data_IF_451922938494
#
_entry.id   IF_451922938494
#
_cell.length_a   1.000
_cell.length_b   1.000
_cell.length_c   1.000
_cell.angle_alpha   90.00
_cell.angle_beta   90.00
_cell.angle_gamma   90.00
#
_symmetry.space_group_name_H-M   'P 1'
#
loop_
_entity.id
_entity.type
_entity.pdbx_description
1 polymer ?
#
# COMPACT_ATOMS: atom_id res chain seq x y z
N UNK A 1 -34.98 -86.63 -78.91
CA UNK A 1 -35.37 -85.07 -79.49
C UNK A 1 -36.29 -84.23 -78.16
N UNK A 2 -35.79 -83.22 -78.55
CA UNK A 2 -34.73 -82.64 -78.91
C UNK A 2 -33.99 -81.81 -77.82
N UNK A 3 -32.65 -82.46 -77.14
CA UNK A 3 -31.53 -82.02 -78.44
C UNK A 3 -31.05 -80.59 -78.02
N UNK A 4 -29.89 -80.08 -77.56
CA UNK A 4 -29.11 -79.15 -77.78
C UNK A 4 -28.15 -78.98 -76.11
N UNK A 5 -27.27 -79.88 -76.29
CA UNK A 5 -25.59 -79.72 -76.43
C UNK A 5 -25.03 -78.24 -76.36
N UNK A 6 -24.34 -78.33 -75.19
CA UNK A 6 -22.73 -77.76 -74.56
C UNK A 6 -22.79 -76.67 -74.62
N UNK A 7 -22.25 -75.77 -73.30
CA UNK A 7 -20.42 -75.28 -73.86
C UNK A 7 -19.96 -75.58 -72.11
N UNK A 8 -19.30 -75.69 -71.51
CA UNK A 8 -18.09 -75.41 -70.62
C UNK A 8 -17.32 -74.08 -69.95
N UNK A 9 -17.33 -73.93 -68.94
CA UNK A 9 -15.77 -73.18 -68.91
C UNK A 9 -16.44 -72.94 -67.54
N UNK A 10 -15.06 -73.88 -66.60
CA UNK A 10 -14.44 -73.22 -65.57
C UNK A 10 -14.38 -71.40 -64.61
N UNK A 11 -13.94 -72.00 -63.29
CA UNK A 11 -14.20 -70.93 -62.24
C UNK A 11 -14.00 -69.38 -62.67
N UNK A 12 -14.15 -68.94 -61.58
CA UNK A 12 -13.19 -68.01 -60.96
C UNK A 12 -13.34 -67.14 -59.70
N UNK A 13 -12.88 -67.34 -58.31
CA UNK A 13 -13.29 -67.17 -57.36
C UNK A 13 -13.47 -65.50 -57.21
N UNK A 14 -14.54 -64.51 -56.85
CA UNK A 14 -15.05 -63.41 -56.64
C UNK A 14 -14.17 -63.25 -55.64
N UNK A 15 -13.28 -62.52 -55.51
CA UNK A 15 -12.47 -60.90 -55.01
C UNK A 15 -13.74 -60.13 -54.24
N UNK A 16 -13.47 -59.80 -53.21
CA UNK A 16 -14.71 -58.53 -52.65
C UNK A 16 -13.74 -57.57 -53.03
N UNK A 17 -14.26 -56.83 -54.22
CA UNK A 17 -13.76 -55.86 -54.85
C UNK A 17 -15.02 -54.65 -54.34
N UNK A 18 -14.39 -53.49 -53.03
CA UNK A 18 -15.45 -52.98 -52.62
C UNK A 18 -15.94 -52.04 -54.08
N UNK A 19 -16.74 -51.78 -54.45
CA UNK A 19 -17.25 -50.93 -55.27
C UNK A 19 -16.61 -49.28 -55.11
N UNK A 20 -16.42 -48.48 -55.84
CA UNK A 20 -15.77 -47.00 -56.38
C UNK A 20 -16.67 -46.26 -55.21
N UNK A 21 -18.07 -46.42 -55.30
CA UNK A 21 -19.21 -46.24 -55.07
C UNK A 21 -19.19 -45.71 -53.08
N UNK A 22 -19.26 -47.16 -53.04
CA UNK A 22 -18.94 -47.31 -51.42
C UNK A 22 -17.87 -47.01 -50.68
N UNK A 23 -17.01 -46.78 -51.52
CA UNK A 23 -15.82 -46.25 -50.76
C UNK A 23 -15.72 -44.67 -50.56
N UNK A 24 -16.71 -44.52 -51.22
CA UNK A 24 -16.74 -42.45 -51.45
C UNK A 24 -18.03 -42.64 -50.50
N UNK A 25 -19.28 -43.02 -50.15
CA UNK A 25 -20.18 -43.00 -49.34
C UNK A 25 -19.06 -43.66 -47.58
N UNK A 26 -18.31 -43.90 -47.68
CA UNK A 26 -17.58 -44.52 -46.25
C UNK A 26 -16.72 -43.18 -46.21
N UNK A 27 -15.76 -42.90 -47.28
CA UNK A 27 -15.16 -41.58 -46.76
C UNK A 27 -16.06 -40.47 -46.57
N UNK A 28 -17.12 -39.84 -46.86
CA UNK A 28 -18.26 -39.08 -46.86
C UNK A 28 -18.64 -39.33 -45.25
N UNK A 29 -19.05 -40.63 -44.88
CA UNK A 29 -19.42 -40.54 -43.54
C UNK A 29 -18.17 -40.32 -42.30
N UNK A 30 -17.12 -40.91 -42.82
CA UNK A 30 -15.67 -40.72 -41.43
C UNK A 30 -15.83 -39.31 -41.69
N UNK A 31 -15.66 -38.55 -43.27
CA UNK A 31 -15.34 -36.96 -43.28
C UNK A 31 -16.35 -36.30 -42.35
N UNK A 32 -17.94 -36.72 -42.43
CA UNK A 32 -19.22 -36.19 -41.30
C UNK A 32 -18.48 -36.30 -39.96
N UNK A 33 -18.63 -37.78 -39.85
CA UNK A 33 -17.96 -38.17 -38.25
C UNK A 33 -16.91 -36.85 -37.74
N UNK A 34 -15.78 -36.99 -38.45
CA UNK A 34 -14.77 -36.07 -38.31
C UNK A 34 -15.12 -34.33 -37.64
N UNK A 35 -16.10 -33.88 -38.70
CA UNK A 35 -16.61 -32.69 -38.55
C UNK A 35 -17.60 -32.65 -37.68
N UNK A 36 -18.18 -33.69 -37.27
CA UNK A 36 -19.04 -33.47 -35.62
C UNK A 36 -18.36 -33.52 -34.85
N UNK A 37 -17.41 -34.70 -34.85
CA UNK A 37 -16.08 -34.46 -33.48
C UNK A 37 -15.28 -33.11 -33.36
N UNK A 38 -15.04 -32.23 -34.42
CA UNK A 38 -14.50 -31.07 -34.30
C UNK A 38 -15.67 -29.97 -34.07
N UNK A 39 -17.22 -30.03 -34.40
CA UNK A 39 -17.77 -29.37 -33.95
C UNK A 39 -18.40 -29.20 -32.12
N UNK A 40 -17.86 -30.54 -31.68
CA UNK A 40 -18.71 -30.86 -30.47
C UNK A 40 -16.94 -30.64 -29.58
N UNK A 41 -15.77 -30.79 -29.96
CA UNK A 41 -14.69 -30.47 -29.68
C UNK A 41 -14.58 -28.87 -29.12
N UNK A 42 -15.56 -27.90 -30.17
CA UNK A 42 -15.15 -26.76 -29.94
C UNK A 42 -16.02 -26.38 -28.18
N UNK A 43 -14.95 -26.04 -27.28
CA UNK A 43 -15.72 -25.07 -26.29
C UNK A 43 -16.53 -24.35 -26.50
N UNK A 44 -17.75 -23.76 -25.74
CA UNK A 44 -19.01 -22.69 -26.14
C UNK A 44 -17.76 -22.11 -26.55
N UNK A 45 -18.14 -20.67 -26.89
CA UNK A 45 -17.44 -19.33 -27.41
C UNK A 45 -17.21 -18.75 -25.82
N UNK A 46 -16.06 -19.32 -25.21
CA UNK A 46 -16.11 -18.51 -23.49
C UNK A 46 -16.42 -17.13 -24.15
N UNK A 47 -17.38 -16.51 -23.26
CA UNK A 47 -17.68 -15.40 -22.88
C UNK A 47 -16.76 -14.96 -22.58
N UNK A 48 -15.62 -14.51 -22.88
CA UNK A 48 -14.23 -13.85 -22.41
C UNK A 48 -14.42 -12.82 -22.10
N UNK A 49 -15.08 -12.44 -20.47
CA UNK A 49 -15.38 -11.49 -19.96
C UNK A 49 -13.87 -10.79 -19.92
N UNK A 50 -13.28 -10.30 -20.81
CA UNK A 50 -11.86 -9.20 -20.75
C UNK A 50 -11.83 -8.60 -19.84
N UNK A 51 -11.28 -8.34 -18.81
CA UNK A 51 -11.13 -7.12 -17.32
C UNK A 51 -11.84 -6.30 -18.31
N UNK A 52 -12.11 -5.36 -17.82
CA UNK A 52 -13.13 -4.01 -17.96
C UNK A 52 -11.83 -3.31 -19.07
N UNK A 53 -10.79 -3.45 -18.35
CA UNK A 53 -9.67 -2.70 -18.48
C UNK A 53 -9.17 -2.97 -20.47
N UNK A 54 -9.58 -4.14 -20.41
CA UNK A 54 -9.09 -4.89 -22.11
C UNK A 54 -10.42 -4.36 -23.49
N UNK A 55 -11.44 -4.33 -22.31
CA UNK A 55 -12.58 -3.54 -22.94
C UNK A 55 -12.79 -2.12 -23.07
N UNK A 56 -11.69 -1.59 -22.26
CA UNK A 56 -11.81 0.20 -22.56
C UNK A 56 -10.79 0.66 -23.23
N UNK A 57 -9.73 0.10 -23.65
CA UNK A 57 -8.46 0.36 -24.04
C UNK A 57 -7.97 -0.53 -24.79
N UNK A 58 -8.71 -1.19 -26.31
CA UNK A 58 -8.64 -2.36 -27.07
C UNK A 58 -7.28 -2.49 -27.85
N UNK A 59 -6.02 -1.27 -27.11
CA UNK A 59 -4.93 -1.45 -28.04
C UNK A 59 -3.75 -1.16 -26.86
N UNK A 60 -4.15 -0.82 -25.62
CA UNK A 60 -3.19 -0.71 -24.23
C UNK A 60 -2.76 -1.58 -23.62
N UNK A 61 -1.80 -1.88 -24.24
CA UNK A 61 -0.70 -2.94 -23.21
C UNK A 61 -0.34 -2.89 -22.57
N UNK A 62 -0.48 -1.69 -21.28
CA UNK A 62 -0.30 -0.69 -20.52
C UNK A 62 1.16 -0.85 -20.36
N UNK A 63 2.04 0.77 -19.98
CA UNK A 63 3.28 0.67 -19.20
C UNK A 63 3.48 -0.74 -18.19
N UNK A 64 4.93 -1.65 -18.08
CA UNK A 64 4.45 -1.99 -16.77
C UNK A 64 4.76 -1.16 -15.70
N UNK A 65 3.92 -0.77 -14.87
CA UNK A 65 4.26 0.11 -13.70
C UNK A 65 4.49 -1.07 -12.52
N UNK A 66 5.84 -0.61 -12.16
CA UNK A 66 6.63 -1.45 -11.27
C UNK A 66 6.19 -0.59 -9.67
N UNK A 67 4.68 -0.50 -9.72
CA UNK A 67 4.50 0.00 -8.57
C UNK A 67 5.19 -0.75 -6.98
N UNK A 68 5.27 -2.00 -7.35
CA UNK A 68 5.69 -2.51 -5.76
C UNK A 68 7.04 -2.16 -5.04
N UNK A 69 8.00 -1.71 -6.57
CA UNK A 69 9.19 -1.07 -5.71
C UNK A 69 9.45 0.30 -6.23
N UNK A 70 8.45 1.14 -5.27
CA UNK A 70 8.56 2.75 -5.31
C UNK A 70 9.86 3.04 -4.78
N UNK A 71 9.91 2.58 -3.95
CA UNK A 71 11.96 3.07 -3.25
C UNK A 71 12.81 3.00 -4.61
N UNK A 72 13.35 1.82 -5.26
CA UNK A 72 14.48 1.60 -6.35
C UNK A 72 13.61 3.08 -7.40
N UNK A 73 12.37 3.12 -7.55
CA UNK A 73 11.92 4.36 -8.57
C UNK A 73 12.23 5.96 -8.24
N UNK A 74 12.02 6.46 -6.89
CA UNK A 74 12.22 7.57 -6.11
C UNK A 74 13.47 7.46 -5.72
N UNK A 75 14.48 6.72 -5.22
CA UNK A 75 15.74 7.08 -4.19
C UNK A 75 16.70 7.55 -5.04
N UNK A 76 16.68 7.42 -6.41
CA UNK A 76 17.77 8.13 -6.77
C UNK A 76 17.56 9.66 -7.22
N UNK A 77 16.15 10.06 -6.84
CA UNK A 77 15.87 11.56 -7.17
C UNK A 77 15.52 11.99 -5.33
N UNK A 78 17.30 12.35 -5.17
CA UNK A 78 16.99 12.67 -3.01
C UNK A 78 15.90 13.55 -3.10
N UNK A 79 15.92 14.88 -3.69
CA UNK A 79 14.85 15.89 -3.56
C UNK A 79 13.57 15.64 -3.53
N UNK A 80 12.85 14.73 -4.61
CA UNK A 80 11.95 14.25 -4.49
C UNK A 80 11.42 13.02 -2.99
N UNK A 81 12.56 12.41 -3.03
CA UNK A 81 12.35 11.16 -2.19
C UNK A 81 11.85 12.49 -0.50
N UNK A 82 12.76 13.34 -0.76
CA UNK A 82 12.59 14.11 0.57
C UNK A 82 11.71 14.56 0.69
N UNK A 83 10.69 15.24 -0.44
CA UNK A 83 10.02 15.81 -0.22
C UNK A 83 8.12 14.95 -0.33
N UNK A 84 8.84 13.89 0.08
CA UNK A 84 7.61 13.09 0.01
C UNK A 84 7.76 12.55 0.93
N UNK A 85 9.09 11.99 1.84
CA UNK A 85 8.88 11.34 3.21
C UNK A 85 9.66 12.27 4.14
N UNK A 86 10.23 13.16 4.51
CA UNK A 86 10.94 14.38 5.34
C UNK A 86 12.40 13.40 5.66
N UNK A 87 12.54 12.65 5.23
CA UNK A 87 13.89 11.65 4.98
C UNK A 87 14.66 11.66 4.17
N UNK A 88 16.47 11.68 3.84
CA UNK A 88 17.06 11.38 2.91
C UNK A 88 17.03 9.48 2.61
N UNK A 89 17.41 9.14 1.54
CA UNK A 89 17.14 7.79 1.10
C UNK A 89 17.88 6.97 1.89
N UNK A 90 19.14 7.73 2.69
CA UNK A 90 19.95 7.42 3.29
C UNK A 90 19.54 6.69 4.75
N UNK A 91 19.06 7.80 5.30
CA UNK A 91 18.66 7.72 6.83
C UNK A 91 17.59 6.86 7.11
N UNK A 92 16.26 6.83 5.57
CA UNK A 92 15.42 6.12 5.63
C UNK A 92 15.74 4.68 5.29
N UNK A 93 16.85 4.30 4.53
CA UNK A 93 17.13 2.72 4.35
C UNK A 93 17.41 2.00 5.56
N UNK A 94 18.48 3.11 6.78
CA UNK A 94 18.57 2.75 8.19
C UNK A 94 17.37 2.39 9.41
N UNK A 95 16.21 3.50 9.10
CA UNK A 95 15.10 3.05 9.68
C UNK A 95 14.60 2.27 9.15
N UNK A 96 14.29 1.75 7.76
CA UNK A 96 13.86 0.42 7.49
C UNK A 96 14.41 -0.66 7.74
N UNK A 97 15.90 -0.64 7.99
CA UNK A 97 16.35 -2.01 8.04
C UNK A 97 16.32 -1.79 9.42
N UNK A 98 16.20 -0.72 10.52
CA UNK A 98 16.30 -1.37 12.00
C UNK A 98 15.18 -1.69 12.13
N UNK A 99 14.02 -1.07 12.14
CA UNK A 99 12.91 -1.69 12.30
C UNK A 99 12.42 -3.33 11.59
N UNK A 100 12.84 -3.75 10.28
CA UNK A 100 13.14 -4.85 9.54
C UNK A 100 12.19 -6.48 10.62
N UNK A 101 13.71 -6.64 11.39
CA UNK A 101 13.36 -7.39 12.29
C UNK A 101 11.85 -7.75 13.00
N UNK A 102 11.53 -6.34 13.88
CA UNK A 102 10.56 -5.79 14.51
C UNK A 102 9.08 -6.36 13.92
N UNK A 103 9.25 -5.86 12.68
CA UNK A 103 8.16 -6.35 11.17
C UNK A 103 7.64 -7.77 10.83
N UNK A 104 8.76 -8.36 10.81
CA UNK A 104 8.86 -9.43 9.94
C UNK A 104 8.25 -10.54 11.32
N UNK A 105 8.94 -9.97 12.55
CA UNK A 105 7.89 -10.80 13.55
C UNK A 105 6.29 -10.75 13.94
N UNK A 106 6.11 -9.48 13.75
CA UNK A 106 4.67 -9.08 14.01
C UNK A 106 3.93 -10.21 13.17
N UNK A 107 2.91 -10.53 14.29
CA UNK A 107 1.46 -11.65 13.91
C UNK A 107 0.55 -10.87 13.61
N UNK A 108 -0.12 -10.71 12.63
CA UNK A 108 -1.20 -9.96 12.51
C UNK A 108 -2.46 -9.98 13.26
N UNK A 109 -2.00 -11.38 14.01
CA UNK A 109 -3.62 -11.49 15.00
C UNK A 109 -2.91 -12.49 16.07
N UNK A 110 -2.20 -12.75 16.34
CA UNK A 110 -1.47 -13.49 17.63
C UNK A 110 -1.83 -15.16 17.42
N UNK A 111 -2.47 -15.74 16.54
CA UNK A 111 -2.61 -17.17 16.11
C UNK A 111 -1.38 -17.42 15.46
N UNK A 112 -1.23 -19.15 15.72
CA UNK A 112 -0.22 -19.17 14.92
C UNK A 112 -0.52 -19.95 13.23
N UNK A 113 0.15 -19.89 12.28
CA UNK A 113 0.06 -19.73 10.65
C UNK A 113 -0.84 -20.81 10.10
N UNK A 114 -1.89 -20.60 9.51
CA UNK A 114 -2.28 -21.45 8.65
C UNK A 114 -2.17 -20.28 7.26
N UNK A 115 -0.75 -20.73 6.22
CA UNK A 115 -0.64 -20.04 5.13
C UNK A 115 -0.56 -18.70 4.91
N UNK A 116 0.58 -17.92 5.09
CA UNK A 116 0.62 -16.50 4.91
C UNK A 116 0.78 -16.64 2.81
N UNK A 117 -0.08 -16.00 2.74
CA UNK A 117 0.15 -15.66 1.59
C UNK A 117 0.78 -14.37 1.55
N UNK A 118 1.88 -14.72 0.45
CA UNK A 118 2.95 -13.77 0.25
C UNK A 118 2.81 -12.69 0.29
N UNK A 119 3.02 -11.62 1.29
CA UNK A 119 2.65 -10.25 0.90
C UNK A 119 3.35 -9.68 -0.35
N UNK A 120 2.56 -9.01 -1.03
CA UNK A 120 2.86 -8.13 -2.76
C UNK A 120 4.12 -7.52 -2.48
N UNK A 121 4.52 -6.64 -1.08
CA UNK A 121 5.38 -5.75 -1.57
C UNK A 121 6.40 -6.31 -0.31
N UNK A 122 7.94 -5.39 -0.42
CA UNK A 122 8.83 -5.71 0.19
C UNK A 122 8.54 -4.53 1.35
N UNK A 123 9.44 -4.94 3.07
CA UNK A 123 9.03 -4.22 4.19
C UNK A 123 9.91 -3.00 3.69
N UNK A 124 10.58 -2.44 2.96
CA UNK A 124 11.64 -1.30 2.59
C UNK A 124 10.03 -0.39 2.16
N UNK A 125 9.66 -0.90 0.85
CA UNK A 125 8.05 -0.27 0.20
C UNK A 125 6.96 0.40 1.12
N UNK A 126 7.04 -0.73 2.33
CA UNK A 126 6.11 -0.97 3.46
C UNK A 126 6.28 0.61 4.04
N UNK A 127 7.35 0.61 5.02
CA UNK A 127 7.86 1.27 5.42
C UNK A 127 7.61 2.83 4.70
N UNK A 128 8.11 2.77 3.38
CA UNK A 128 8.29 3.82 2.29
C UNK A 128 6.75 4.50 2.43
N UNK A 129 5.54 3.76 2.14
CA UNK A 129 4.49 3.84 2.16
C UNK A 129 3.73 4.23 3.20
N UNK A 130 4.40 4.36 4.36
CA UNK A 130 3.99 4.74 6.22
C UNK A 130 4.41 6.12 6.21
N UNK A 131 5.90 6.36 5.44
CA UNK A 131 6.29 8.06 5.64
C UNK A 131 5.86 8.65 5.02
N UNK A 132 5.71 8.37 3.49
CA UNK A 132 4.60 9.26 2.44
C UNK A 132 3.08 9.30 2.86
N UNK A 133 2.27 8.68 3.60
CA UNK A 133 0.89 8.66 4.34
C UNK A 133 1.22 9.76 5.59
N UNK A 134 2.18 9.42 6.38
CA UNK A 134 2.86 10.54 7.40
C UNK A 134 3.11 11.97 7.40
N UNK A 135 4.03 12.11 6.25
CA UNK A 135 3.85 13.27 5.43
C UNK A 135 3.47 13.94 4.87
N UNK A 136 2.32 13.53 3.83
CA UNK A 136 1.50 14.03 2.84
C UNK A 136 0.20 13.93 2.91
N UNK A 137 -0.49 13.05 3.59
CA UNK A 137 -1.58 12.11 4.17
C UNK A 137 -2.99 12.53 2.61
N UNK A 138 -2.01 11.61 2.27
CA UNK A 138 -2.71 11.10 0.78
C UNK A 138 -3.76 10.29 1.18
N UNK A 139 -4.78 10.48 0.28
CA UNK A 139 -6.01 9.06 0.17
C UNK A 139 -5.33 8.21 0.13
N UNK A 140 -6.01 7.27 0.22
CA UNK A 140 -5.50 5.65 0.85
C UNK A 140 -5.89 5.30 -1.24
N UNK A 141 -6.64 5.22 -2.02
CA UNK A 141 -6.87 5.04 -2.96
C UNK A 141 -5.54 5.80 -3.77
N UNK A 142 -4.97 6.66 -3.83
CA UNK A 142 -3.61 7.41 -4.39
C UNK A 142 -2.75 6.53 -4.10
N UNK A 143 -2.59 5.96 -2.61
CA UNK A 143 -1.22 5.24 -2.34
C UNK A 143 -1.60 3.84 -2.65
N UNK A 144 -2.83 3.37 -3.22
CA UNK A 144 -3.04 2.05 -3.72
C UNK A 144 -2.80 1.87 -4.91
N UNK A 145 -2.85 3.11 -5.57
CA UNK A 145 -2.17 3.22 -7.05
C UNK A 145 -0.79 3.66 -7.50
N UNK A 146 -0.12 4.49 -6.30
CA UNK A 146 1.03 4.40 -6.28
C UNK A 146 1.69 3.23 -6.13
N UNK A 147 1.40 2.40 -5.13
CA UNK A 147 2.23 1.02 -4.70
C UNK A 147 1.28 -0.21 -5.58
N UNK A 148 0.68 0.15 -6.56
CA UNK A 148 0.22 -1.48 -7.25
C UNK A 148 -0.11 -2.53 -6.03
N UNK A 149 -1.18 -2.06 -4.93
CA UNK A 149 -2.09 -2.68 -3.92
C UNK A 149 -3.26 -2.48 -3.79
N UNK A 150 -4.02 -3.18 -3.20
CA UNK A 150 -5.38 -2.84 -2.64
C UNK A 150 -5.73 -2.22 -1.99
N UNK A 151 -6.79 -0.85 -1.95
CA UNK A 151 -6.55 -0.28 -0.58
C UNK A 151 -6.49 -0.83 1.06
N UNK A 152 -7.22 -2.15 0.53
CA UNK A 152 -7.34 -2.87 2.03
C UNK A 152 -5.88 -3.40 2.81
N UNK A 153 -5.00 -3.33 1.58
CA UNK A 153 -3.94 -3.91 2.07
C UNK A 153 -2.96 -2.32 2.11
N UNK A 154 -3.13 -1.73 1.91
CA UNK A 154 -2.82 -0.06 2.56
C UNK A 154 -2.83 -0.03 3.86
N UNK A 155 -4.51 0.35 4.03
CA UNK A 155 -4.53 0.19 5.36
C UNK A 155 -4.06 -0.70 6.76
N UNK A 156 -4.06 -2.41 6.21
CA UNK A 156 -3.02 -3.48 7.00
C UNK A 156 -1.70 -2.79 6.72
N UNK A 157 -0.96 -2.01 6.12
CA UNK A 157 0.30 -1.70 5.90
C UNK A 157 0.44 -0.87 6.95
N UNK A 158 -0.33 0.13 6.82
CA UNK A 158 -0.21 1.42 7.83
C UNK A 158 -0.72 0.59 9.04
N UNK A 159 -1.50 0.53 9.27
CA UNK A 159 -1.98 -0.22 11.44
C UNK A 159 -0.74 -0.99 11.71
N UNK A 160 -0.08 -1.89 10.58
CA UNK A 160 0.65 -3.33 10.81
C UNK A 160 2.39 -2.10 11.45
N UNK A 161 2.69 -1.28 10.42
CA UNK A 161 3.93 -0.56 10.54
C UNK A 161 3.53 1.13 11.18
N UNK A 162 2.96 1.40 11.49
CA UNK A 162 2.50 2.44 12.17
C UNK A 162 3.26 2.49 13.51
N UNK A 163 2.93 1.23 14.64
CA UNK A 163 3.22 1.02 15.69
C UNK A 163 4.61 0.68 16.03
N UNK A 164 5.12 0.41 15.07
CA UNK A 164 6.64 -0.05 15.49
C UNK A 164 7.39 0.89 15.07
N UNK A 165 6.91 1.94 13.86
CA UNK A 165 8.14 3.29 13.91
C UNK A 165 7.48 4.18 15.29
N UNK A 166 6.47 3.99 15.97
CA UNK A 166 6.22 4.92 16.84
C UNK A 166 7.04 4.38 18.00
N UNK A 167 7.13 3.28 18.32
CA UNK A 167 8.35 2.58 18.76
C UNK A 167 9.85 2.81 19.00
N UNK A 168 10.32 3.34 17.58
CA UNK A 168 11.11 3.35 16.66
C UNK A 168 11.88 5.08 17.14
N UNK A 169 10.66 5.73 17.43
CA UNK A 169 10.64 7.20 17.16
C UNK A 169 10.58 7.72 18.69
N UNK A 170 9.70 6.39 19.67
CA UNK A 170 9.67 7.41 21.21
C UNK A 170 10.34 8.08 22.20
N UNK A 171 12.08 7.78 22.01
CA UNK A 171 12.71 8.52 22.71
C UNK A 171 13.47 9.35 21.87
N UNK A 172 13.19 9.53 21.13
CA UNK A 172 13.77 10.77 20.03
C UNK A 172 13.60 11.84 20.29
N UNK A 173 12.30 12.50 20.63
CA UNK A 173 12.11 13.71 21.55
C UNK A 173 12.55 13.55 23.02
N UNK A 174 13.42 14.12 23.88
CA UNK A 174 13.44 14.19 25.24
C UNK A 174 13.96 15.48 25.90
N UNK A 175 13.22 15.78 27.10
CA UNK A 175 13.70 16.67 27.86
C UNK A 175 14.87 16.79 28.67
N UNK A 176 15.60 17.53 28.37
CA UNK A 176 17.32 18.05 28.87
C UNK A 176 17.07 17.65 30.11
N UNK A 177 18.40 17.01 30.37
CA UNK A 177 19.03 16.86 31.89
C UNK A 177 19.48 17.71 32.26
N UNK A 178 19.75 17.65 33.58
CA UNK A 178 20.19 18.89 34.21
C UNK A 178 21.46 20.03 33.60
N UNK A 179 22.40 18.96 33.31
CA UNK A 179 23.50 18.97 32.89
C UNK A 179 22.98 20.07 31.24
N UNK A 180 22.70 19.40 30.89
CA UNK A 180 21.97 19.98 29.23
C UNK A 180 21.15 21.32 29.78
N UNK A 181 20.64 20.91 31.07
CA UNK A 181 19.88 22.55 31.13
C UNK A 181 20.92 23.92 31.38
N UNK A 182 21.48 23.58 32.47
CA UNK A 182 22.62 24.22 32.35
C UNK A 182 23.91 24.92 31.43
N UNK A 183 23.71 24.10 30.24
CA UNK A 183 24.39 24.52 29.36
C UNK A 183 23.89 25.11 28.41
N UNK A 184 21.69 24.90 28.30
CA UNK A 184 21.15 25.94 27.91
C UNK A 184 20.96 26.90 28.31
N UNK A 185 21.16 27.48 29.42
CA UNK A 185 21.10 28.72 30.17
C UNK A 185 22.52 29.87 29.65
N UNK A 186 21.79 31.22 29.24
CA UNK A 186 22.50 32.16 28.83
C UNK A 186 22.83 32.11 27.29
N UNK A 187 22.37 31.13 26.59
CA UNK A 187 22.33 30.83 25.03
C UNK A 187 20.97 32.21 24.69
N UNK A 188 20.37 32.57 25.40
CA UNK A 188 19.35 33.83 24.62
C UNK A 188 19.84 35.06 25.21
N UNK A 189 21.15 36.23 24.62
CA UNK A 189 21.75 37.57 25.55
C UNK A 189 20.38 38.14 26.72
N UNK A 190 18.99 38.14 25.99
CA UNK A 190 18.27 39.19 26.16
C UNK A 190 17.59 38.22 27.58
N UNK A 191 17.03 37.26 27.98
CA UNK A 191 16.72 36.39 28.39
C UNK A 191 17.66 35.17 28.78
N UNK A 192 18.88 35.54 29.68
CA UNK A 192 19.51 34.81 30.00
C UNK A 192 19.35 32.98 31.06
N UNK A 193 17.67 33.30 31.76
CA UNK A 193 17.37 32.41 32.24
C UNK A 193 16.41 31.10 31.38
N UNK A 194 15.89 31.77 29.89
CA UNK A 194 15.60 31.35 29.82
C UNK A 194 16.31 30.02 28.61
N UNK A 195 15.92 29.09 28.11
CA UNK A 195 16.28 27.62 28.15
C UNK A 195 15.87 26.85 27.28
N UNK A 196 14.39 27.33 26.36
CA UNK A 196 13.64 27.10 25.49
C UNK A 196 12.75 28.16 25.42
N UNK A 197 11.96 27.91 23.60
CA UNK A 197 10.81 28.49 23.52
C UNK A 197 9.53 27.89 23.65
N UNK A 198 8.52 28.36 23.53
CA UNK A 198 7.09 27.20 23.76
C UNK A 198 6.45 27.74 23.01
N UNK A 199 5.95 27.37 21.35
CA UNK A 199 4.87 27.71 20.91
C UNK A 199 3.58 26.86 20.71
N UNK A 200 2.60 27.55 19.70
CA UNK A 200 1.55 26.27 19.94
C UNK A 200 0.93 26.30 18.42
N UNK A 201 1.20 25.63 17.57
CA UNK A 201 0.53 25.67 16.58
C UNK A 201 -0.81 24.85 16.03
N UNK A 202 -2.03 25.46 15.50
CA UNK A 202 -2.94 24.74 15.47
C UNK A 202 -3.05 24.20 14.17
N UNK A 203 -3.70 22.58 13.99
CA UNK A 203 -3.89 21.97 12.54
C UNK A 203 -5.37 22.14 12.41
N UNK A 204 -5.76 22.33 11.29
CA UNK A 204 -7.10 22.67 11.02
C UNK A 204 -7.58 21.17 10.49
N UNK A 205 -8.71 20.78 10.90
CA UNK A 205 -9.39 19.87 11.35
C UNK A 205 -10.53 19.67 10.38
N UNK A 206 -11.11 19.04 9.72
CA UNK A 206 -12.54 18.84 9.12
C UNK A 206 -13.92 19.06 10.46
N UNK A 207 -14.67 19.77 10.39
CA UNK A 207 -15.60 20.34 11.06
C UNK A 207 -16.37 19.06 11.58
N UNK A 208 -16.18 18.93 13.14
CA UNK A 208 -16.63 17.87 13.73
C UNK A 208 -18.31 17.24 13.34
N UNK A 209 -18.86 16.03 12.84
CA UNK A 209 -20.15 15.98 12.59
C UNK A 209 -21.32 15.79 13.37
N UNK A 210 -20.06 15.21 14.98
CA UNK A 210 -21.06 15.07 16.39
C UNK A 210 -21.19 16.46 17.14
N UNK A 211 -21.90 17.07 17.55
CA UNK A 211 -21.88 17.93 18.84
C UNK A 211 -20.76 17.76 20.15
N UNK A 212 -20.70 18.28 21.14
CA UNK A 212 -20.25 19.73 20.19
C UNK A 212 -19.26 19.93 19.51
N UNK A 213 -19.75 20.80 19.19
CA UNK A 213 -18.47 21.46 17.95
C UNK A 213 -17.50 22.43 17.93
N UNK A 214 -18.43 23.46 19.16
CA UNK A 214 -17.47 24.22 19.41
C UNK A 214 -16.00 24.34 20.51
N UNK A 215 -15.69 23.20 21.12
CA UNK A 215 -14.59 23.06 21.87
C UNK A 215 -13.63 22.82 20.87
N UNK A 216 -13.77 22.41 19.35
CA UNK A 216 -12.80 22.05 18.19
C UNK A 216 -12.94 23.83 17.27
N UNK A 217 -13.78 24.68 17.96
CA UNK A 217 -13.36 25.60 17.03
C UNK A 217 -12.62 26.67 17.59
N UNK A 218 -11.55 27.31 17.06
CA UNK A 218 -11.11 28.20 16.94
C UNK A 218 -11.63 29.85 16.81
N UNK A 219 -12.28 30.32 18.12
CA UNK A 219 -12.64 31.94 17.85
C UNK A 219 -11.70 32.65 17.14
N UNK A 220 -10.37 32.39 17.45
CA UNK A 220 -9.53 33.33 16.90
C UNK A 220 -8.97 33.26 15.22
N UNK A 221 -9.27 32.21 15.07
CA UNK A 221 -8.84 31.76 13.62
C UNK A 221 -9.94 31.33 12.40
N UNK A 222 -11.12 31.59 13.13
CA UNK A 222 -12.16 31.06 12.64
C UNK A 222 -12.42 29.60 11.87
N UNK A 223 -12.13 28.86 12.18
CA UNK A 223 -11.93 27.25 11.54
C UNK A 223 -11.71 26.52 13.07
N UNK A 224 -12.30 24.98 12.76
CA UNK A 224 -12.10 23.91 13.70
C UNK A 224 -10.79 23.22 12.94
N UNK A 225 -10.31 23.35 14.71
CA UNK A 225 -8.54 22.78 14.83
C UNK A 225 -8.23 22.18 16.12
N UNK A 226 -7.10 21.33 16.06
CA UNK A 226 -6.64 21.11 17.15
C UNK A 226 -5.02 21.73 17.17
N UNK A 227 -4.88 22.29 18.66
CA UNK A 227 -3.89 22.71 18.73
C UNK A 227 -2.64 22.08 19.33
N UNK A 228 -1.21 22.57 19.29
CA UNK A 228 0.00 20.99 19.57
C UNK A 228 0.97 22.28 19.84
N UNK A 229 1.02 22.12 21.07
CA UNK A 229 2.08 23.31 21.96
C UNK A 229 3.62 22.26 22.00
N UNK A 230 5.04 22.98 21.78
CA UNK A 230 5.90 22.40 21.47
C UNK A 230 6.84 23.58 22.04
N UNK A 231 7.93 22.50 22.62
CA UNK A 231 9.14 23.05 23.17
C UNK A 231 10.39 23.24 22.87
N UNK A 232 10.71 24.23 22.12
CA UNK A 232 12.79 24.27 20.84
C UNK A 232 13.38 24.65 22.06
N UNK A 233 14.49 24.41 21.57
CA UNK A 233 16.24 24.99 22.72
C UNK A 233 16.42 26.19 21.62
N UNK A 234 17.36 26.31 21.87
CA UNK A 234 18.50 27.60 21.22
C UNK A 234 19.08 27.00 19.73
N UNK A 235 18.98 25.50 19.40
CA UNK A 235 19.44 24.99 18.70
C UNK A 235 18.45 24.68 17.24
N UNK A 236 17.08 24.99 17.79
CA UNK A 236 15.82 24.45 16.99
C UNK A 236 15.65 22.97 16.91
N UNK A 237 16.51 22.14 18.25
CA UNK A 237 15.86 21.10 18.43
C UNK A 237 14.62 21.09 19.58
N UNK A 238 13.18 19.90 18.47
CA UNK A 238 12.10 20.01 19.88
C UNK A 238 12.73 19.09 20.82
N UNK A 239 12.59 19.40 22.32
CA UNK A 239 12.46 19.28 23.23
C UNK A 239 11.65 18.30 24.25
N UNK A 240 10.09 18.87 23.69
CA UNK A 240 9.28 18.38 24.14
C UNK A 240 8.00 18.66 23.47
N UNK A 241 6.91 18.17 23.09
CA UNK A 241 5.50 18.14 22.04
C UNK A 241 4.25 17.26 22.86
N UNK A 242 3.37 18.25 22.88
CA UNK A 242 2.13 17.61 23.74
C UNK A 242 1.06 18.54 22.35
N UNK A 243 0.61 17.34 21.71
CA UNK A 243 -0.86 17.79 20.63
C UNK A 243 -2.11 17.22 21.35
N UNK A 244 -3.36 17.78 20.44
CA UNK A 244 -4.49 17.47 21.27
C UNK A 244 -5.09 18.72 21.99
N UNK A 245 -4.51 19.87 22.24
CA UNK A 245 -5.43 20.23 22.72
C UNK A 245 -6.44 21.30 21.28
N UNK A 246 -7.89 21.47 22.10
CA UNK A 246 -8.69 21.54 21.05
C UNK A 246 -8.71 23.23 21.13
N UNK A 247 -8.99 23.40 20.08
CA UNK A 247 -9.04 24.71 19.27
C UNK A 247 -9.46 25.85 19.77
N UNK A 248 -10.51 25.40 20.45
CA UNK A 248 -11.12 27.03 21.65
C UNK A 248 -10.13 27.30 22.63
N UNK A 249 -8.94 26.15 22.89
CA UNK A 249 -8.20 26.58 24.41
C UNK A 249 -7.26 27.50 23.54
N UNK A 250 -7.33 28.57 24.61
CA UNK A 250 -6.23 29.71 24.47
C UNK A 250 -4.84 29.05 24.91
N UNK A 251 -3.98 29.41 24.34
CA UNK A 251 -2.36 28.89 24.56
C UNK A 251 -1.52 29.19 25.78
N UNK A 252 -2.28 30.16 27.09
CA UNK A 252 -2.04 30.02 28.36
C UNK A 252 -2.32 29.02 29.24
N UNK A 253 -3.74 28.65 28.78
CA UNK A 253 -4.79 27.85 29.34
C UNK A 253 -3.97 25.79 28.77
N UNK A 254 -3.59 26.02 27.74
CA UNK A 254 -2.72 24.61 27.30
C UNK A 254 -1.80 24.39 27.89
N UNK A 255 -0.85 25.89 28.13
CA UNK A 255 0.60 25.51 28.32
C UNK A 255 -0.05 25.31 30.12
N UNK A 256 -0.85 25.33 31.33
CA UNK A 256 -1.37 24.88 32.30
C UNK A 256 -1.60 23.23 32.18
N UNK A 257 -2.46 22.93 31.26
CA UNK A 257 -2.82 21.90 30.81
C UNK A 257 -1.92 20.35 30.59
N UNK A 258 -0.64 21.54 30.07
CA UNK A 258 0.91 20.36 29.96
C UNK A 258 1.22 19.81 31.22
N UNK A 259 2.20 18.71 30.94
CA UNK A 259 2.86 18.46 32.11
C UNK A 259 3.94 19.36 32.58
N UNK A 260 3.74 19.34 33.41
CA UNK A 260 4.63 19.92 34.09
C UNK A 260 6.30 19.97 33.70
N UNK A 261 6.78 20.99 33.27
CA UNK A 261 8.47 21.45 32.88
C UNK A 261 9.06 21.89 33.63
N UNK A 262 10.21 21.38 33.47
CA UNK A 262 11.62 22.00 34.38
C UNK A 262 12.68 21.10 34.46
N UNK A 263 13.60 21.92 35.46
CA UNK A 263 15.26 21.53 35.62
C UNK A 263 14.92 19.88 36.20
N UNK A 264 15.38 18.85 35.56
CA UNK A 264 15.69 17.33 36.11
C UNK A 264 13.88 17.01 36.40
N UNK A 265 13.55 17.17 35.79
CA UNK A 265 11.78 16.05 35.62
C UNK A 265 12.22 15.40 34.49
N UNK A 266 11.73 13.84 35.10
CA UNK A 266 11.60 12.95 33.82
C UNK A 266 10.34 12.94 33.06
N UNK A 267 10.22 13.57 31.59
CA UNK A 267 8.88 13.44 30.84
C UNK A 267 8.44 12.00 30.49
N UNK A 268 7.51 11.63 30.73
CA UNK A 268 6.77 10.10 29.83
C UNK A 268 6.82 10.08 28.88
#
# INVERSE_FOLDING_TARGET
MPCFMLECASSLSSSCSMDAQQVRVVLLNIVAWILLFVAFIRPPPQQNLSPLQHRLFENFHGEIFRGRDVFSLISRQAHLFWRNTAETPVSFLKLANDILPTLQNLRLDGQPRVRQRRLKINVVNQVLLVMMWLRKYSYIDTLALWFDIDPTSVIRIIYRTLPVMWRYFQNQITWPNLAEWRNLMGSWPELPNAVGAIDATPHEIYCPLAEPQRPFYSGHRHYHCLNTQLVMDNESHIRFLQAGFLGSTHDATAYRLMQPIGPGLVLD
#
